data_IF_508290678992
#
_entry.id   IF_508290678992
#
_cell.length_a   1.000
_cell.length_b   1.000
_cell.length_c   1.000
_cell.angle_alpha   90.00
_cell.angle_beta   90.00
_cell.angle_gamma   90.00
#
_symmetry.space_group_name_H-M   'P 1'
#
loop_
_entity.id
_entity.type
_entity.pdbx_description
1 polymer ?
#
# COMPACT_ATOMS: atom_id res chain seq x y z
N UNK A 1 50.79 4.24 69.82
CA UNK A 1 51.42 5.79 68.49
C UNK A 1 51.06 5.51 67.40
N UNK A 2 50.73 6.07 66.50
CA UNK A 2 50.27 6.54 65.15
C UNK A 2 49.40 5.19 64.01
N UNK A 3 48.33 5.70 63.61
CA UNK A 3 47.52 5.01 62.43
C UNK A 3 48.67 5.30 60.97
N UNK A 4 48.29 4.01 60.29
CA UNK A 4 48.38 3.96 59.15
C UNK A 4 47.59 3.45 58.44
N UNK A 5 46.00 4.25 57.77
CA UNK A 5 45.21 3.49 57.33
C UNK A 5 45.78 3.78 55.73
N UNK A 6 45.91 2.11 55.59
CA UNK A 6 45.80 1.55 53.73
C UNK A 6 44.90 1.80 53.41
N UNK A 7 44.68 3.51 52.64
CA UNK A 7 43.69 3.39 51.39
C UNK A 7 44.33 2.37 50.27
N UNK A 8 43.49 1.41 49.74
CA UNK A 8 43.31 0.49 48.27
C UNK A 8 42.45 1.32 47.01
N UNK A 9 43.40 1.99 46.84
CA UNK A 9 42.82 2.58 45.53
C UNK A 9 42.75 1.57 44.20
N UNK A 10 41.68 1.28 44.27
CA UNK A 10 40.77 0.68 43.09
C UNK A 10 40.54 1.46 41.89
N UNK A 11 41.54 1.38 40.97
CA UNK A 11 41.97 1.97 39.58
C UNK A 11 41.58 0.68 38.53
N UNK A 12 40.58 0.67 38.59
CA UNK A 12 39.99 -0.11 37.37
C UNK A 12 38.12 -0.07 36.83
N UNK A 13 37.78 1.40 37.01
CA UNK A 13 36.76 1.44 36.23
C UNK A 13 36.63 2.68 35.12
N UNK A 14 37.01 1.66 34.07
CA UNK A 14 36.96 2.30 32.58
C UNK A 14 35.75 2.96 32.31
N UNK A 15 36.03 4.55 32.33
CA UNK A 15 35.40 5.31 30.98
C UNK A 15 34.77 5.11 29.79
N UNK A 16 34.68 4.07 29.61
CA UNK A 16 33.80 3.48 28.13
C UNK A 16 32.07 4.06 28.81
N UNK A 17 32.07 4.98 27.84
CA UNK A 17 30.98 5.12 27.37
C UNK A 17 30.23 4.44 26.73
N UNK A 18 28.93 3.71 26.95
CA UNK A 18 28.13 2.93 26.14
C UNK A 18 27.74 3.24 25.16
N UNK A 19 26.59 4.90 25.15
CA UNK A 19 26.90 5.54 23.59
C UNK A 19 27.89 5.95 22.73
N UNK A 20 28.85 5.29 22.54
CA UNK A 20 30.45 5.28 21.60
C UNK A 20 30.71 4.42 21.56
N UNK A 21 30.10 3.03 21.84
CA UNK A 21 29.77 1.76 21.33
C UNK A 21 29.17 1.52 19.64
N UNK A 22 29.97 1.21 19.45
CA UNK A 22 29.41 0.81 17.55
C UNK A 22 28.24 0.08 18.09
N UNK A 23 26.71 0.32 17.55
CA UNK A 23 25.85 -0.62 17.64
C UNK A 23 26.26 -1.86 17.04
N UNK A 24 26.16 -3.38 17.88
CA UNK A 24 26.32 -4.50 17.53
C UNK A 24 25.30 -4.84 16.10
N UNK A 25 26.42 -5.26 15.33
CA UNK A 25 25.73 -5.38 13.88
C UNK A 25 24.76 -6.79 14.02
N UNK A 26 23.49 -6.52 13.19
CA UNK A 26 23.45 -7.71 13.75
C UNK A 26 23.83 -9.17 12.60
N UNK A 27 23.26 -10.07 12.65
CA UNK A 27 24.38 -11.51 11.84
C UNK A 27 23.95 -11.26 10.74
N UNK A 28 25.98 -11.48 9.95
CA UNK A 28 25.64 -11.43 8.56
C UNK A 28 25.98 -12.84 7.75
N UNK A 29 24.88 -13.29 7.35
CA UNK A 29 24.62 -14.40 7.04
C UNK A 29 23.92 -14.23 5.60
N UNK A 30 24.56 -14.34 4.27
CA UNK A 30 24.28 -14.53 3.12
C UNK A 30 22.84 -15.21 2.59
N UNK A 31 22.94 -16.75 3.33
CA UNK A 31 22.58 -17.72 2.68
C UNK A 31 21.03 -17.49 2.99
N UNK A 32 20.07 -18.16 2.28
CA UNK A 32 18.63 -18.11 2.24
C UNK A 32 18.35 -19.50 2.07
N UNK A 33 18.73 -20.16 1.69
CA UNK A 33 18.28 -21.51 0.80
C UNK A 33 19.36 -22.00 -0.37
N UNK A 34 19.84 -23.51 0.51
CA UNK A 34 20.74 -24.03 -0.47
C UNK A 34 19.84 -25.37 -0.84
N UNK A 35 20.19 -26.63 -0.33
CA UNK A 35 19.71 -28.12 0.04
C UNK A 35 18.74 -28.10 0.90
N UNK A 36 18.70 -26.87 1.66
CA UNK A 36 17.92 -26.69 3.40
C UNK A 36 17.73 -24.94 3.35
N UNK A 37 16.77 -24.83 4.51
CA UNK A 37 16.32 -23.77 4.44
C UNK A 37 17.72 -23.19 5.42
N UNK A 38 18.71 -22.09 5.28
CA UNK A 38 19.05 -21.74 6.24
C UNK A 38 19.01 -21.77 8.49
N UNK A 39 19.79 -22.08 8.91
CA UNK A 39 19.36 -22.53 10.10
C UNK A 39 18.36 -21.51 10.72
N UNK A 40 18.37 -20.25 10.09
CA UNK A 40 17.30 -19.66 11.23
C UNK A 40 16.06 -19.04 10.25
N UNK A 41 16.00 -19.34 8.95
CA UNK A 41 15.10 -19.46 7.93
C UNK A 41 13.90 -20.43 7.84
N UNK A 42 12.76 -19.86 7.26
CA UNK A 42 11.86 -20.58 7.36
C UNK A 42 10.77 -19.94 6.24
N UNK A 43 9.98 -20.89 5.42
CA UNK A 43 8.91 -20.35 4.53
C UNK A 43 7.40 -20.11 5.32
N UNK A 44 6.88 -18.62 5.20
CA UNK A 44 5.82 -17.88 5.37
C UNK A 44 4.96 -17.78 4.19
N UNK A 45 3.73 -18.91 4.00
CA UNK A 45 2.87 -18.65 3.07
C UNK A 45 2.19 -17.31 2.76
N UNK A 46 1.57 -16.69 1.94
CA UNK A 46 0.63 -15.44 1.82
C UNK A 46 -0.59 -16.27 2.10
N UNK A 47 -1.78 -15.34 2.49
CA UNK A 47 -2.92 -15.85 2.46
C UNK A 47 -3.60 -16.71 1.36
N UNK A 48 -4.50 -17.58 1.73
CA UNK A 48 -4.85 -18.10 -0.17
C UNK A 48 -3.81 -19.31 -0.52
N UNK A 49 -2.29 -19.06 -0.45
CA UNK A 49 -1.81 -20.04 -0.72
C UNK A 49 -1.81 -21.44 -0.36
N UNK A 50 -1.84 -22.36 -0.65
CA UNK A 50 -1.91 -23.97 -0.14
C UNK A 50 -0.91 -24.27 0.82
N UNK A 51 -1.08 -24.73 1.95
CA UNK A 51 -0.01 -25.18 3.02
C UNK A 51 0.71 -26.28 1.92
N UNK A 52 0.77 -27.19 1.07
CA UNK A 52 1.61 -27.98 0.21
C UNK A 52 2.15 -27.52 -0.83
N UNK A 53 2.20 -26.00 -1.46
CA UNK A 53 2.27 -25.32 -2.30
C UNK A 53 4.34 -25.11 -2.56
N UNK A 54 4.73 -24.75 -1.32
CA UNK A 54 6.23 -25.37 -0.86
C UNK A 54 6.57 -26.67 -0.37
N UNK A 55 7.27 -26.86 -1.30
CA UNK A 55 7.84 -28.10 -0.71
C UNK A 55 9.18 -28.19 -1.27
N UNK A 56 10.45 -29.27 -0.64
CA UNK A 56 11.54 -29.76 -1.36
C UNK A 56 11.56 -31.22 -2.03
N UNK A 57 12.67 -30.55 -3.45
CA UNK A 57 12.75 -31.31 -4.36
C UNK A 57 14.12 -31.81 -4.65
N UNK A 58 14.09 -33.31 -4.42
CA UNK A 58 15.67 -34.26 -4.20
C UNK A 58 15.96 -34.38 -6.26
N UNK A 59 14.89 -34.23 -7.37
CA UNK A 59 14.68 -34.95 -8.80
C UNK A 59 15.28 -33.50 -9.25
N UNK A 60 14.70 -32.48 -9.26
CA UNK A 60 15.49 -31.61 -9.67
C UNK A 60 16.43 -30.14 -8.85
N UNK A 61 17.40 -30.45 -8.61
CA UNK A 61 18.24 -29.50 -8.21
C UNK A 61 19.67 -28.84 -9.11
N UNK A 62 19.88 -27.94 -9.03
CA UNK A 62 20.96 -26.88 -9.05
C UNK A 62 22.27 -27.71 -9.00
N UNK A 63 22.59 -28.95 -9.99
CA UNK A 63 23.78 -29.46 -9.24
C UNK A 63 23.75 -30.56 -9.80
N UNK A 64 22.43 -31.60 -10.00
CA UNK A 64 21.97 -32.55 -10.71
C UNK A 64 20.80 -33.41 -10.31
N UNK A 65 20.28 -34.65 -10.92
CA UNK A 65 19.31 -35.35 -10.74
C UNK A 65 19.10 -36.53 -9.23
N UNK A 66 19.83 -35.86 -8.01
CA UNK A 66 20.48 -36.51 -7.01
C UNK A 66 19.75 -37.71 -6.50
N UNK A 67 20.30 -38.90 -6.17
CA UNK A 67 20.46 -39.74 -5.20
C UNK A 67 20.73 -39.58 -3.88
N UNK A 68 21.49 -38.79 -3.76
CA UNK A 68 22.33 -38.63 -2.50
C UNK A 68 22.01 -37.34 -2.19
N UNK A 69 21.66 -36.23 -2.11
CA UNK A 69 22.06 -34.70 -0.98
C UNK A 69 21.49 -33.37 -1.66
N UNK A 70 21.58 -33.20 -2.80
CA UNK A 70 21.14 -32.05 -3.58
C UNK A 70 19.38 -31.92 -3.27
N UNK A 71 18.93 -30.88 -3.08
CA UNK A 71 17.54 -30.49 -2.81
C UNK A 71 17.46 -29.11 -3.77
N UNK A 72 16.48 -28.54 -4.40
CA UNK A 72 15.60 -27.13 -4.56
C UNK A 72 14.72 -27.24 -4.01
N UNK A 73 14.08 -25.57 -4.00
CA UNK A 73 12.58 -25.61 -3.29
C UNK A 73 11.62 -25.45 -4.66
N UNK A 74 10.54 -26.03 -4.52
CA UNK A 74 9.66 -26.66 -5.40
C UNK A 74 8.59 -25.44 -5.06
N UNK A 75 8.11 -25.05 -6.08
CA UNK A 75 6.82 -24.43 -5.83
C UNK A 75 5.95 -25.29 -6.68
N UNK A 76 4.55 -25.45 -6.54
CA UNK A 76 3.55 -26.18 -7.01
C UNK A 76 2.58 -24.90 -7.78
N UNK A 77 2.50 -24.74 -8.65
CA UNK A 77 1.04 -23.44 -9.00
C UNK A 77 -0.03 -24.60 -9.23
N UNK A 78 -1.03 -24.79 -8.62
CA UNK A 78 -2.51 -25.22 -9.17
C UNK A 78 -3.23 -24.46 -10.33
N UNK A 79 -3.98 -25.51 -10.83
CA UNK A 79 -4.81 -24.93 -12.06
C UNK A 79 -5.38 -23.60 -12.20
N UNK A 80 -5.69 -22.86 -13.06
CA UNK A 80 -6.40 -22.14 -13.51
C UNK A 80 -7.95 -22.19 -12.38
N UNK A 81 -8.43 -21.51 -11.83
CA UNK A 81 -9.84 -22.09 -11.36
C UNK A 81 -9.92 -23.02 -10.12
N UNK A 82 -8.18 -23.74 -9.55
CA UNK A 82 -8.85 -24.50 -8.67
C UNK A 82 -9.08 -23.98 -7.02
N UNK A 83 -9.30 -25.03 -6.49
CA UNK A 83 -10.26 -25.15 -4.90
C UNK A 83 -8.81 -24.74 -3.89
N UNK A 84 -7.18 -24.66 -4.50
CA UNK A 84 -6.48 -24.47 -3.64
C UNK A 84 -5.86 -23.33 -3.51
N UNK A 85 -6.91 -22.22 -4.53
CA UNK A 85 -6.21 -20.84 -4.21
C UNK A 85 -5.99 -20.23 -5.56
N UNK A 86 -6.26 -19.12 -5.87
CA UNK A 86 -6.24 -18.13 -6.92
C UNK A 86 -4.63 -17.84 -7.17
N UNK A 87 -3.32 -18.16 -6.41
CA UNK A 87 -2.08 -17.94 -6.13
C UNK A 87 -1.64 -18.97 -5.83
N UNK A 88 -0.09 -18.96 -5.95
CA UNK A 88 0.84 -19.50 -4.92
C UNK A 88 2.03 -18.28 -4.63
N UNK A 89 2.53 -18.04 -3.05
CA UNK A 89 3.35 -17.22 -3.31
C UNK A 89 3.77 -17.14 -0.82
N UNK A 90 4.86 -16.70 -0.89
CA UNK A 90 4.53 -16.23 0.56
C UNK A 90 6.88 -16.01 0.34
N UNK A 91 7.21 -15.83 1.27
CA UNK A 91 8.32 -15.33 1.95
C UNK A 91 8.99 -16.18 2.46
N UNK A 92 10.63 -16.51 2.49
CA UNK A 92 11.20 -16.59 3.51
C UNK A 92 12.07 -16.04 4.32
N UNK A 93 11.87 -16.06 5.34
CA UNK A 93 12.44 -14.90 6.55
C UNK A 93 13.11 -15.51 7.39
N UNK A 94 13.78 -14.84 8.04
CA UNK A 94 14.95 -15.02 9.33
C UNK A 94 14.14 -14.52 10.97
N UNK A 95 14.75 -16.00 11.70
CA UNK A 95 14.17 -15.62 13.48
C UNK A 95 14.74 -14.76 14.09
N UNK A 96 15.96 -14.00 13.08
CA UNK A 96 16.66 -13.24 13.70
C UNK A 96 16.93 -12.34 12.30
N UNK A 97 17.13 -10.96 12.91
CA UNK A 97 17.40 -9.63 11.80
C UNK A 97 18.91 -10.45 11.31
N UNK A 98 19.28 -9.75 9.86
CA UNK A 98 20.63 -9.95 9.62
C UNK A 98 20.99 -8.74 8.84
N UNK A 99 21.90 -8.45 8.84
CA UNK A 99 22.97 -7.33 8.44
C UNK A 99 23.74 -7.94 7.22
N UNK A 100 22.53 -7.35 5.86
CA UNK A 100 23.13 -7.39 4.64
C UNK A 100 23.67 -6.50 3.93
N UNK A 101 23.96 -4.98 4.57
CA UNK A 101 24.79 -3.78 3.87
C UNK A 101 26.24 -4.42 2.62
N UNK A 102 26.66 -5.57 3.59
CA UNK A 102 27.84 -5.54 2.27
C UNK A 102 27.84 -6.46 1.55
N UNK A 103 26.34 -6.91 0.67
CA UNK A 103 26.04 -7.46 -0.38
C UNK A 103 24.87 -6.49 -1.05
N UNK A 104 25.47 -6.50 -3.15
CA UNK A 104 24.44 -5.64 -3.50
C UNK A 104 23.40 -6.33 -4.61
N UNK A 105 23.35 -7.93 -4.07
CA UNK A 105 22.14 -8.67 -5.30
C UNK A 105 21.40 -9.66 -4.23
N UNK A 106 20.54 -10.37 -4.27
CA UNK A 106 20.05 -11.41 -4.22
C UNK A 106 19.96 -12.08 -5.16
N UNK A 107 20.62 -13.64 -5.49
CA UNK A 107 20.40 -14.24 -6.71
C UNK A 107 20.04 -15.52 -5.94
N UNK A 108 20.05 -16.58 -7.01
CA UNK A 108 18.86 -17.67 -7.01
C UNK A 108 19.05 -18.63 -8.61
N UNK A 109 19.15 -19.39 -8.70
CA UNK A 109 18.62 -20.03 -9.67
C UNK A 109 17.25 -20.73 -9.86
N UNK A 110 16.81 -20.56 -10.81
CA UNK A 110 15.36 -20.96 -11.46
C UNK A 110 15.02 -21.58 -12.47
N UNK A 111 13.98 -22.21 -12.62
CA UNK A 111 12.97 -22.64 -13.32
C UNK A 111 11.98 -22.93 -13.70
N UNK A 112 11.38 -24.01 -14.67
CA UNK A 112 10.12 -23.99 -14.65
C UNK A 112 9.82 -25.39 -15.49
N UNK A 113 8.99 -26.15 -15.31
CA UNK A 113 8.55 -27.05 -16.09
C UNK A 113 7.90 -26.59 -17.35
N UNK A 114 7.36 -25.26 -18.01
CA UNK A 114 6.89 -24.82 -18.39
C UNK A 114 7.29 -23.62 -19.24
N UNK A 115 8.09 -22.98 -20.16
CA UNK A 115 8.32 -21.41 -20.42
C UNK A 115 7.43 -20.03 -20.02
N UNK A 116 7.47 -19.37 -19.37
CA UNK A 116 6.71 -18.59 -18.47
C UNK A 116 7.35 -17.17 -18.07
N UNK A 117 6.30 -16.17 -17.26
CA UNK A 117 7.23 -15.04 -17.35
C UNK A 117 6.55 -15.21 -15.47
N UNK A 118 7.76 -15.56 -14.55
CA UNK A 118 7.08 -15.12 -12.65
C UNK A 118 7.03 -14.04 -12.37
N UNK A 119 6.01 -14.12 -11.88
CA UNK A 119 5.00 -12.63 -11.79
C UNK A 119 5.94 -11.66 -10.55
N UNK A 120 6.42 -12.13 -9.76
CA UNK A 120 7.18 -11.58 -8.79
C UNK A 120 8.37 -12.49 -7.90
N UNK A 121 9.67 -12.17 -7.83
CA UNK A 121 10.39 -12.91 -6.85
C UNK A 121 11.01 -11.32 -6.43
N UNK A 122 11.62 -11.41 -5.29
CA UNK A 122 12.21 -10.61 -4.41
C UNK A 122 12.82 -10.49 -3.06
N UNK A 123 13.20 -9.55 -2.08
CA UNK A 123 13.52 -9.48 -0.61
C UNK A 123 12.51 -8.50 -0.05
N UNK A 124 13.00 -8.55 1.72
CA UNK A 124 13.27 -7.35 2.19
C UNK A 124 10.89 -7.22 3.16
N UNK A 125 10.26 -8.21 2.23
CA UNK A 125 8.73 -8.67 3.41
C UNK A 125 9.21 -9.85 3.85
N UNK A 126 9.11 -9.48 5.63
CA UNK A 126 8.93 -10.62 6.17
C UNK A 126 7.85 -10.81 7.25
N UNK A 127 6.39 -10.73 5.72
CA UNK A 127 5.06 -10.98 5.73
C UNK A 127 4.71 -10.76 7.43
N UNK A 128 5.10 -9.54 8.13
CA UNK A 128 4.50 -8.79 9.57
C UNK A 128 3.81 -7.21 8.78
N UNK A 129 3.51 -6.87 7.51
CA UNK A 129 2.93 -5.99 7.28
C UNK A 129 3.80 -4.53 7.96
N UNK A 130 5.06 -4.61 8.60
CA UNK A 130 5.81 -3.60 8.80
C UNK A 130 7.32 -3.38 7.82
N UNK A 131 6.98 -4.46 6.95
CA UNK A 131 8.32 -4.37 6.20
C UNK A 131 8.81 -2.96 5.63
N UNK A 132 10.03 -3.16 5.56
CA UNK A 132 10.48 -1.31 4.89
C UNK A 132 10.85 -1.64 3.87
N UNK A 133 11.81 -2.64 3.54
CA UNK A 133 12.68 -2.46 2.39
C UNK A 133 12.41 -3.45 0.99
N UNK A 134 10.89 -3.80 0.84
CA UNK A 134 10.76 -4.35 -0.10
C UNK A 134 11.26 -4.48 -1.44
N UNK A 135 11.98 -5.28 -2.29
CA UNK A 135 12.67 -4.90 -3.64
C UNK A 135 12.38 -6.53 -4.32
N UNK A 136 11.98 -6.15 -5.67
CA UNK A 136 11.61 -7.74 -6.12
C UNK A 136 11.72 -6.82 -8.24
N UNK A 137 11.75 -8.07 -9.20
CA UNK A 137 11.47 -8.04 -10.04
C UNK A 137 10.34 -8.58 -10.56
N UNK A 138 9.19 -8.10 -11.46
CA UNK A 138 8.25 -9.06 -11.75
C UNK A 138 8.78 -9.22 -13.69
N UNK A 139 8.06 -10.03 -13.92
CA UNK A 139 8.06 -11.00 -15.46
C UNK A 139 9.52 -11.42 -15.41
N UNK A 140 9.96 -12.62 -14.85
CA UNK A 140 10.66 -12.99 -15.23
C UNK A 140 10.58 -14.64 -15.62
N UNK A 141 11.37 -14.41 -16.78
CA UNK A 141 11.65 -15.16 -18.14
C UNK A 141 12.42 -16.63 -17.05
N UNK A 142 11.19 -17.81 -17.29
CA UNK A 142 11.79 -18.90 -16.85
C UNK A 142 11.60 -20.21 -18.04
N UNK A 143 12.27 -20.74 -18.01
CA UNK A 143 12.28 -22.21 -19.02
C UNK A 143 12.45 -23.44 -18.12
N UNK A 144 12.70 -24.62 -18.84
CA UNK A 144 13.01 -25.71 -18.51
C UNK A 144 14.29 -25.75 -17.86
N UNK A 145 15.52 -25.28 -18.50
CA UNK A 145 16.75 -24.81 -18.20
C UNK A 145 16.89 -23.99 -17.07
N UNK A 146 17.76 -24.45 -16.19
CA UNK A 146 18.13 -23.51 -14.91
C UNK A 146 18.58 -22.21 -15.05
N UNK A 147 18.59 -20.76 -14.43
CA UNK A 147 18.81 -19.71 -15.37
C UNK A 147 19.36 -19.18 -13.80
N UNK A 148 20.34 -18.57 -14.34
CA UNK A 148 20.67 -17.10 -12.80
C UNK A 148 19.99 -16.06 -12.83
N UNK A 149 19.88 -15.97 -11.84
CA UNK A 149 18.65 -14.30 -11.48
C UNK A 149 19.65 -13.88 -10.59
N UNK A 150 19.52 -12.54 -10.90
CA UNK A 150 20.36 -11.66 -10.21
C UNK A 150 18.73 -10.52 -10.18
N UNK A 151 18.90 -9.92 -8.66
CA UNK A 151 18.13 -8.75 -8.04
C UNK A 151 19.08 -8.14 -7.19
N UNK A 152 19.20 -7.09 -8.35
CA UNK A 152 20.49 -5.75 -7.82
C UNK A 152 19.35 -5.24 -6.21
N UNK A 153 20.25 -4.87 -5.40
CA UNK A 153 19.36 -4.55 -4.30
C UNK A 153 19.88 -2.73 -4.42
N UNK A 154 18.99 -2.04 -3.87
CA UNK A 154 18.76 -0.76 -4.45
C UNK A 154 19.50 0.49 -3.87
N UNK A 155 19.52 0.20 -1.93
CA UNK A 155 20.99 0.64 -1.30
C UNK A 155 21.13 -0.22 -0.34
N UNK A 156 22.27 -0.91 -0.80
CA UNK A 156 22.38 -1.89 0.77
C UNK A 156 22.83 -1.42 2.19
N UNK A 157 23.21 -0.28 1.79
CA UNK A 157 23.22 0.64 3.03
C UNK A 157 22.49 0.82 4.12
N UNK A 158 20.86 0.03 3.53
CA UNK A 158 19.72 -0.02 4.16
C UNK A 158 19.63 -1.23 5.17
N UNK A 159 19.86 -2.08 4.51
CA UNK A 159 19.33 -3.61 4.94
C UNK A 159 20.68 -3.97 6.00
N UNK A 160 20.64 -2.90 7.27
CA UNK A 160 21.69 -3.48 8.43
C UNK A 160 20.62 -4.45 9.36
N UNK A 161 19.19 -4.70 8.86
CA UNK A 161 18.61 -5.40 10.00
C UNK A 161 17.08 -6.52 9.54
N UNK A 162 17.47 -7.02 8.00
CA UNK A 162 16.58 -7.63 7.76
C UNK A 162 16.04 -8.74 8.00
N UNK A 163 15.00 -9.35 7.73
CA UNK A 163 14.30 -10.47 8.05
C UNK A 163 13.47 -11.23 6.60
N UNK A 164 12.96 -10.30 5.69
CA UNK A 164 12.68 -10.69 4.40
C UNK A 164 13.81 -11.17 3.50
N UNK A 165 14.16 -12.43 3.93
CA UNK A 165 15.11 -12.60 3.01
C UNK A 165 14.84 -13.38 1.00
N UNK A 166 13.76 -14.02 1.23
CA UNK A 166 13.32 -13.85 0.10
C UNK A 166 11.86 -13.80 -0.59
N UNK A 167 11.03 -13.31 -1.62
CA UNK A 167 9.45 -13.20 -1.73
C UNK A 167 9.35 -14.07 -2.88
N UNK A 168 8.13 -14.76 -2.88
CA UNK A 168 8.01 -15.58 -4.22
C UNK A 168 6.38 -15.07 -4.41
N UNK A 169 5.62 -15.31 -5.60
CA UNK A 169 4.76 -15.07 -5.86
C UNK A 169 4.04 -15.36 -7.29
N UNK A 170 3.38 -16.31 -7.37
CA UNK A 170 2.86 -16.45 -8.91
C UNK A 170 1.25 -17.02 -9.12
N UNK A 171 0.54 -16.30 -9.46
CA UNK A 171 -0.91 -16.90 -10.21
C UNK A 171 -0.67 -17.94 -11.65
N UNK A 172 -1.72 -18.60 -11.14
CA UNK A 172 -1.70 -19.80 -12.04
C UNK A 172 -2.07 -19.04 -13.77
N UNK A 173 -0.79 -19.40 -14.51
CA UNK A 173 -0.92 -18.97 -16.25
C UNK A 173 -1.61 -20.08 -17.02
N UNK A 174 -1.75 -21.84 -16.47
CA UNK A 174 -1.53 -22.72 -17.43
C UNK A 174 -2.94 -23.71 -16.23
N UNK A 175 -4.15 -24.00 -17.71
CA UNK A 175 -5.30 -24.64 -17.17
C UNK A 175 -4.63 -26.55 -16.28
N UNK A 176 -3.64 -26.97 -16.64
CA UNK A 176 -3.00 -27.94 -15.99
C UNK A 176 -2.53 -27.83 -14.94
N UNK A 177 -1.85 -26.29 -14.19
CA UNK A 177 -1.18 -26.53 -13.12
C UNK A 177 0.63 -26.86 -13.55
N UNK A 178 1.48 -26.44 -12.77
CA UNK A 178 2.90 -26.43 -13.28
C UNK A 178 3.95 -26.25 -12.23
N UNK A 179 5.33 -26.23 -12.16
CA UNK A 179 6.14 -26.59 -11.18
C UNK A 179 7.27 -25.37 -11.13
N UNK A 180 7.55 -24.95 -10.60
CA UNK A 180 8.75 -23.69 -10.27
C UNK A 180 9.41 -24.38 -9.38
N UNK A 181 10.90 -24.27 -9.82
CA UNK A 181 12.33 -25.30 -8.74
C UNK A 181 12.85 -23.83 -8.84
N UNK A 182 13.54 -23.39 -7.27
CA UNK A 182 14.46 -22.23 -7.10
C UNK A 182 15.38 -22.90 -5.89
N UNK A 183 16.89 -22.84 -6.70
CA UNK A 183 17.84 -22.92 -5.94
C UNK A 183 18.95 -21.87 -5.16
N UNK A 184 19.88 -22.11 -4.46
CA UNK A 184 21.07 -21.52 -4.23
C UNK A 184 20.55 -19.97 -3.48
N UNK A 185 19.42 -19.68 -3.36
CA UNK A 185 19.35 -18.49 -2.88
C UNK A 185 20.35 -17.90 -1.68
N UNK A 186 20.64 -16.73 -2.32
CA UNK A 186 21.62 -16.45 -1.54
C UNK A 186 21.99 -14.77 -1.95
N UNK A 187 22.28 -13.76 -0.48
CA UNK A 187 22.58 -12.95 -0.76
C UNK A 187 24.08 -12.80 -1.26
N UNK A 188 24.69 -11.49 -2.19
CA UNK A 188 26.00 -11.75 -3.14
C UNK A 188 26.62 -10.44 -3.07
N UNK A 189 27.65 -10.27 -3.50
CA UNK A 189 28.34 -9.22 -3.39
C UNK A 189 29.19 -9.21 -5.44
N UNK A 190 28.39 -8.95 -6.34
CA UNK A 190 28.78 -8.90 -7.51
C UNK A 190 29.36 -7.55 -7.93
N UNK A 191 30.50 -8.03 -8.86
CA UNK A 191 31.33 -6.45 -9.23
C UNK A 191 30.85 -6.33 -10.50
N UNK A 192 29.47 -6.65 -11.27
CA UNK A 192 28.98 -6.38 -12.71
C UNK A 192 27.41 -6.09 -12.82
N UNK A 193 27.47 -5.53 -11.37
CA UNK A 193 26.05 -4.30 -11.27
C UNK A 193 26.62 -2.46 -11.39
N UNK A 194 26.05 -2.37 -11.76
CA UNK A 194 26.45 -0.84 -12.21
C UNK A 194 25.05 0.09 -12.66
N UNK A 195 25.57 1.31 -13.09
CA UNK A 195 24.63 2.78 -13.35
C UNK A 195 23.30 2.36 -13.11
N UNK A 196 23.11 2.48 -11.39
CA UNK A 196 21.31 2.43 -10.56
C UNK A 196 21.03 4.03 -11.32
N UNK A 197 19.51 3.79 -12.06
CA UNK A 197 19.02 5.02 -12.57
C UNK A 197 17.82 4.54 -12.05
N UNK A 198 17.83 5.48 -10.52
CA UNK A 198 16.46 5.71 -9.90
C UNK A 198 15.49 6.38 -10.66
N UNK A 199 14.23 5.94 -10.34
CA UNK A 199 13.02 6.75 -10.82
C UNK A 199 11.94 6.56 -9.62
N UNK A 200 11.54 7.87 -8.78
CA UNK A 200 10.45 8.20 -7.78
C UNK A 200 9.20 8.39 -8.10
N UNK A 201 9.12 8.41 -9.48
CA UNK A 201 7.49 9.31 -10.80
C UNK A 201 7.45 9.90 -10.22
N UNK A 202 6.28 10.32 -10.84
CA UNK A 202 5.48 12.26 -11.08
C UNK A 202 4.38 12.16 -9.96
N UNK A 203 4.29 12.18 -9.11
CA UNK A 203 2.77 12.94 -8.51
C UNK A 203 2.50 14.26 -7.99
N UNK A 204 1.36 14.23 -8.08
CA UNK A 204 0.75 15.81 -7.93
C UNK A 204 -0.28 15.44 -7.00
N UNK A 205 -0.21 15.74 -5.53
CA UNK A 205 -1.11 15.19 -4.35
C UNK A 205 -1.29 16.31 -3.67
N UNK A 206 -2.38 16.54 -2.89
CA UNK A 206 -3.21 17.84 -2.33
C UNK A 206 -3.58 17.08 -1.02
N UNK A 207 -3.16 18.00 0.06
CA UNK A 207 -3.57 17.52 1.42
C UNK A 207 -3.97 18.76 2.80
N UNK A 208 -4.29 18.52 3.94
CA UNK A 208 -4.38 19.54 4.97
C UNK A 208 -2.88 19.27 5.89
N UNK A 209 -2.50 20.60 6.11
CA UNK A 209 -1.32 20.74 7.04
C UNK A 209 -2.11 19.69 8.46
N UNK A 210 -0.78 18.99 8.93
CA UNK A 210 -0.94 17.65 9.43
C UNK A 210 -1.16 16.36 9.11
N UNK A 211 -1.71 16.27 7.92
CA UNK A 211 -1.72 14.59 7.36
C UNK A 211 -0.58 14.66 7.06
N UNK A 212 -0.69 13.19 7.19
CA UNK A 212 1.04 12.22 6.85
C UNK A 212 1.00 11.91 5.21
N UNK A 213 2.19 11.71 4.71
CA UNK A 213 2.27 11.80 3.21
C UNK A 213 2.90 10.66 3.28
N UNK A 214 2.48 9.77 2.65
CA UNK A 214 4.15 8.38 2.25
C UNK A 214 3.94 8.94 0.71
N UNK A 215 5.01 9.06 0.37
CA UNK A 215 5.47 9.28 -1.39
C UNK A 215 5.78 7.99 -2.25
N UNK A 216 4.90 7.91 -2.86
CA UNK A 216 5.21 6.84 -4.44
C UNK A 216 4.22 5.36 -3.81
N UNK A 217 3.61 4.87 -4.39
CA UNK A 217 3.25 3.46 -4.13
C UNK A 217 4.13 2.52 -5.08
N UNK A 218 4.92 3.20 -6.31
CA UNK A 218 6.17 2.19 -6.49
C UNK A 218 7.12 2.71 -7.18
N UNK A 219 8.34 2.76 -6.13
CA UNK A 219 9.70 3.28 -6.80
C UNK A 219 10.34 2.26 -7.80
N UNK A 220 10.95 2.59 -8.84
CA UNK A 220 11.52 1.63 -9.88
C UNK A 220 13.38 2.52 -9.85
N UNK A 221 14.00 1.34 -10.27
CA UNK A 221 15.69 1.61 -10.31
C UNK A 221 15.85 0.83 -10.95
N UNK A 222 16.66 1.21 -12.50
CA UNK A 222 17.37 -0.13 -13.21
C UNK A 222 18.25 0.19 -12.99
N UNK A 223 18.93 -1.00 -13.17
CA UNK A 223 20.57 -1.56 -13.12
C UNK A 223 20.96 -1.75 -14.39
N UNK A 224 22.35 -1.81 -14.54
CA UNK A 224 23.18 -2.54 -15.93
C UNK A 224 23.84 -3.43 -15.19
N UNK A 225 23.19 -4.81 -15.51
CA UNK A 225 23.62 -6.46 -14.82
C UNK A 225 24.35 -6.81 -16.16
N UNK A 226 26.01 -7.01 -16.71
CA UNK A 226 26.09 -7.60 -17.55
C UNK A 226 26.16 -6.67 -18.82
N UNK A 227 25.60 -5.08 -18.38
CA UNK A 227 26.04 -4.46 -19.52
C UNK A 227 24.02 -4.43 -20.07
N UNK A 228 23.26 -5.28 -19.22
CA UNK A 228 21.67 -5.52 -19.70
C UNK A 228 21.18 -4.86 -18.83
N UNK A 229 20.00 -3.85 -18.78
CA UNK A 229 18.91 -3.32 -18.06
C UNK A 229 18.32 -4.17 -17.37
N UNK A 230 18.25 -4.26 -15.90
CA UNK A 230 17.67 -5.03 -14.96
C UNK A 230 16.46 -3.59 -14.14
N UNK A 231 15.91 -3.60 -14.38
CA UNK A 231 14.56 -3.00 -13.34
C UNK A 231 13.75 -3.63 -11.69
N UNK A 232 14.22 -3.11 -10.93
CA UNK A 232 13.86 -3.37 -9.65
C UNK A 232 12.78 -2.85 -9.33
N UNK A 233 11.52 -3.17 -9.31
CA UNK A 233 10.76 -2.38 -7.98
C UNK A 233 11.09 -2.09 -6.90
N UNK A 234 10.95 -1.04 -6.40
CA UNK A 234 10.95 -1.28 -4.68
C UNK A 234 10.16 -0.06 -3.91
N UNK A 235 10.50 -0.69 -2.01
CA UNK A 235 9.96 0.75 -1.40
C UNK A 235 10.55 1.78 -1.67
N UNK A 236 9.67 3.03 -1.41
CA UNK A 236 10.17 4.34 -1.05
C UNK A 236 11.56 4.73 -0.06
N UNK A 237 11.19 3.47 0.63
CA UNK A 237 12.24 4.07 2.34
C UNK A 237 13.89 3.72 1.42
N UNK A 238 14.21 3.42 0.38
CA UNK A 238 15.55 3.31 -0.12
C UNK A 238 15.85 4.73 -0.50
N UNK A 239 14.81 5.22 -0.80
CA UNK A 239 15.66 7.05 -1.09
C UNK A 239 15.40 7.62 0.38
N UNK A 240 16.89 8.68 0.00
CA UNK A 240 16.87 10.32 0.48
C UNK A 240 16.16 11.31 -0.04
N UNK A 241 15.21 11.57 0.83
CA UNK A 241 14.25 12.66 0.54
C UNK A 241 14.84 14.11 0.49
N UNK A 242 14.16 15.17 0.07
CA UNK A 242 14.34 16.40 -0.19
C UNK A 242 13.32 17.00 -0.60
N UNK A 243 12.89 18.40 0.57
CA UNK A 243 12.09 19.44 0.03
C UNK A 243 12.88 20.74 -0.58
N UNK A 244 12.05 21.07 -1.30
CA UNK A 244 12.71 22.60 -1.85
C UNK A 244 12.10 23.39 -0.60
N UNK A 245 11.14 23.25 0.29
CA UNK A 245 9.97 24.45 1.03
C UNK A 245 9.72 23.60 2.01
N UNK A 246 10.97 23.53 3.61
CA UNK A 246 10.76 23.22 4.59
C UNK A 246 9.43 24.09 5.34
N UNK A 247 9.33 24.84 4.99
CA UNK A 247 7.76 25.62 5.82
C UNK A 247 6.69 25.27 5.19
N UNK A 248 6.55 24.11 4.31
CA UNK A 248 5.41 23.27 3.62
C UNK A 248 5.50 22.22 4.01
N UNK A 249 6.29 21.39 3.66
CA UNK A 249 6.44 20.19 3.90
C UNK A 249 8.15 19.74 4.14
N UNK A 250 8.20 19.08 5.04
CA UNK A 250 9.29 18.46 5.93
C UNK A 250 9.75 17.11 6.00
N UNK A 251 11.00 16.68 5.72
CA UNK A 251 11.05 15.44 5.76
C UNK A 251 11.72 15.30 6.98
N UNK A 252 10.69 13.84 7.47
CA UNK A 252 11.31 13.83 8.69
C UNK A 252 11.82 11.88 8.55
N UNK A 253 12.70 11.45 8.76
CA UNK A 253 13.30 10.35 8.21
C UNK A 253 12.78 10.26 7.04
N UNK A 254 12.10 8.68 6.45
CA UNK A 254 11.34 8.39 5.87
C UNK A 254 9.73 9.24 5.65
N UNK A 255 9.50 9.61 6.05
CA UNK A 255 8.22 10.06 6.25
C UNK A 255 8.03 11.67 5.69
N UNK A 256 7.02 12.04 5.21
CA UNK A 256 7.11 13.84 5.32
C UNK A 256 6.09 14.17 5.78
N UNK A 257 6.24 15.70 6.71
CA UNK A 257 5.14 16.22 7.41
C UNK A 257 5.12 17.61 6.91
N UNK A 258 3.64 17.75 6.85
CA UNK A 258 2.90 18.39 6.37
C UNK A 258 2.89 20.19 7.49
N UNK A 259 3.63 20.77 7.51
CA UNK A 259 4.07 21.81 8.85
C UNK A 259 3.35 23.16 8.42
N UNK A 260 2.86 23.50 7.17
CA UNK A 260 2.52 25.09 6.47
C UNK A 260 1.30 24.70 5.39
N UNK A 261 1.03 25.45 5.09
CA UNK A 261 0.22 25.63 3.71
C UNK A 261 0.82 26.07 2.72
N UNK A 262 0.60 26.05 1.70
CA UNK A 262 1.39 26.26 0.37
C UNK A 262 2.05 25.16 -1.09
N UNK A 263 3.00 25.08 -0.89
CA UNK A 263 3.02 24.37 -2.12
C UNK A 263 4.69 23.65 -2.04
N UNK A 264 5.27 22.78 -2.00
CA UNK A 264 6.52 22.04 -1.96
C UNK A 264 6.85 21.04 -3.13
N UNK A 265 8.09 20.81 -3.76
CA UNK A 265 8.11 19.71 -4.42
C UNK A 265 9.33 18.81 -3.72
N UNK A 266 9.11 17.78 -3.47
CA UNK A 266 9.90 16.92 -2.89
C UNK A 266 10.84 16.36 -4.04
N UNK A 267 11.71 15.43 -4.01
CA UNK A 267 12.95 15.05 -4.82
C UNK A 267 13.27 14.22 -3.84
N UNK A 268 13.58 13.20 -4.68
CA UNK A 268 14.71 11.83 -3.41
C UNK A 268 16.46 11.59 -4.35
N UNK A 269 16.81 10.82 -3.80
CA UNK A 269 18.09 10.44 -4.18
C UNK A 269 17.79 8.63 -3.67
N UNK A 270 18.62 7.89 -4.51
CA UNK A 270 18.74 6.82 -4.35
C UNK A 270 20.73 6.99 -3.93
N UNK A 271 20.73 6.94 -2.48
CA UNK A 271 22.54 6.90 -2.07
C UNK A 271 22.73 8.57 -2.79
N UNK A 272 23.94 8.19 -3.77
CA UNK A 272 24.14 9.38 -4.50
C UNK A 272 23.20 10.24 -5.49
N UNK A 273 22.83 9.08 -6.27
CA UNK A 273 21.81 9.02 -7.56
C UNK A 273 20.44 9.83 -7.23
N UNK A 274 20.58 10.96 -8.09
CA UNK A 274 19.45 11.70 -8.03
C UNK A 274 17.89 11.00 -9.17
N UNK A 275 17.23 10.86 -8.28
CA UNK A 275 15.95 9.93 -8.70
C UNK A 275 15.30 10.51 -9.61
N UNK A 276 14.84 10.28 -10.78
CA UNK A 276 13.86 10.94 -11.64
C UNK A 276 12.66 11.38 -11.31
N UNK A 277 11.70 12.19 -11.62
CA UNK A 277 10.35 12.29 -10.69
C UNK A 277 10.42 13.64 -9.83
N UNK A 278 9.29 13.75 -9.11
CA UNK A 278 9.13 14.48 -7.97
C UNK A 278 7.98 14.17 -7.19
N UNK A 279 7.56 14.66 -6.04
CA UNK A 279 6.07 14.96 -5.55
C UNK A 279 6.06 16.69 -5.38
N UNK A 280 4.71 16.56 -5.96
CA UNK A 280 4.45 17.97 -5.95
C UNK A 280 3.01 18.24 -4.86
N UNK A 281 3.55 18.77 -3.52
CA UNK A 281 2.60 18.53 -2.14
C UNK A 281 2.21 20.25 -2.28
N UNK A 282 0.49 20.28 -2.61
CA UNK A 282 0.08 21.47 -2.28
C UNK A 282 -1.02 21.42 -1.42
N UNK A 283 -0.37 22.20 -0.13
CA UNK A 283 -1.29 22.03 1.05
C UNK A 283 -1.59 23.07 1.55
N UNK A 284 -3.07 22.62 2.28
CA UNK A 284 -4.25 23.97 2.74
C UNK A 284 -4.15 23.88 4.36
N UNK A 285 -4.60 24.93 4.62
CA UNK A 285 -4.99 25.07 5.61
C UNK A 285 -6.47 23.72 5.98
N UNK A 286 -6.61 23.19 7.82
CA UNK A 286 -7.92 22.35 7.55
C UNK A 286 -8.95 23.25 8.35
N UNK A 287 -10.52 23.14 8.06
CA UNK A 287 -11.28 24.16 8.67
C UNK A 287 -10.79 24.13 10.36
N UNK A 288 -11.06 25.43 10.56
CA UNK A 288 -11.01 25.74 11.83
C UNK A 288 -12.06 25.49 12.68
N UNK A 289 -13.30 24.89 12.58
CA UNK A 289 -14.44 24.25 13.27
C UNK A 289 -14.30 22.75 12.86
N UNK A 290 -15.22 21.92 13.15
CA UNK A 290 -16.29 21.02 12.60
C UNK A 290 -17.06 21.52 12.34
N UNK A 291 -17.87 20.55 10.95
CA UNK A 291 -19.05 20.70 10.91
C UNK A 291 -20.13 20.41 11.71
N UNK A 292 -21.46 21.46 11.38
CA UNK A 292 -22.35 21.58 12.81
C UNK A 292 -23.02 20.26 13.10
N UNK A 293 -22.78 20.03 14.51
CA UNK A 293 -23.13 18.28 14.50
C UNK A 293 -24.98 18.42 14.17
N UNK A 294 -25.60 17.09 13.79
CA UNK A 294 -26.73 16.58 13.03
C UNK A 294 -27.45 16.67 14.72
N UNK A 295 -28.76 17.54 14.59
CA UNK A 295 -30.40 17.23 15.34
C UNK A 295 -31.28 16.58 15.32
N UNK A 296 -31.14 15.44 14.07
CA UNK A 296 -32.76 15.08 14.31
C UNK A 296 -32.44 13.84 14.92
N UNK A 297 -34.25 13.40 15.82
CA UNK A 297 -34.35 12.14 16.61
C UNK A 297 -33.82 11.10 15.70
N UNK A 298 -33.00 10.37 16.83
CA UNK A 298 -32.10 9.86 15.92
C UNK A 298 -32.83 8.41 15.78
N UNK A 299 -34.24 8.06 15.94
CA UNK A 299 -35.24 7.41 15.05
C UNK A 299 -35.98 7.86 13.96
N UNK A 300 -35.32 8.65 13.31
CA UNK A 300 -35.65 8.92 12.15
C UNK A 300 -34.18 9.27 11.21
N UNK A 301 -33.54 8.66 11.97
CA UNK A 301 -31.77 8.75 11.22
C UNK A 301 -31.06 6.95 10.84
N UNK A 302 -30.70 6.63 9.97
CA UNK A 302 -29.77 5.79 9.84
C UNK A 302 -28.45 6.01 9.37
N UNK A 303 -27.61 6.20 10.38
CA UNK A 303 -26.23 6.72 10.36
C UNK A 303 -25.04 5.77 10.27
N UNK A 304 -24.18 6.41 9.04
CA UNK A 304 -23.32 5.65 8.53
C UNK A 304 -21.53 6.12 9.51
N UNK A 305 -21.76 7.43 9.36
CA UNK A 305 -20.67 8.30 10.37
C UNK A 305 -21.40 9.78 10.93
N UNK A 306 -21.36 9.43 12.49
CA UNK A 306 -21.08 10.42 12.98
C UNK A 306 -20.28 10.50 14.31
N UNK A 307 -20.22 11.61 14.83
CA UNK A 307 -20.27 11.45 16.27
C UNK A 307 -21.01 11.74 17.41
N UNK A 308 -22.61 11.78 16.75
CA UNK A 308 -23.85 11.74 17.59
C UNK A 308 -24.50 10.95 17.82
N UNK A 309 -24.53 9.72 16.02
CA UNK A 309 -25.69 8.83 16.22
C UNK A 309 -24.83 7.61 16.52
N UNK A 310 -25.59 6.55 16.48
CA UNK A 310 -25.02 5.01 16.67
C UNK A 310 -24.80 4.77 14.75
N UNK A 311 -23.96 4.69 14.78
CA UNK A 311 -23.61 4.18 13.25
C UNK A 311 -23.91 2.51 12.90
N UNK A 312 -24.16 2.35 11.73
CA UNK A 312 -24.54 1.19 11.21
C UNK A 312 -23.49 0.56 10.68
N UNK A 313 -22.85 -0.80 10.13
CA UNK A 313 -21.85 -1.25 10.08
C UNK A 313 -21.79 -0.66 8.54
N UNK A 314 -19.91 -0.48 8.11
CA UNK A 314 -20.02 0.19 6.66
C UNK A 314 -19.21 -1.07 6.31
N UNK A 315 -18.63 -1.65 5.05
CA UNK A 315 -17.73 -2.56 4.83
C UNK A 315 -16.37 -2.14 4.60
N UNK A 316 -16.67 -1.20 4.18
CA UNK A 316 -15.08 -0.08 3.52
C UNK A 316 -15.48 1.51 3.42
N UNK A 317 -15.07 2.02 3.34
CA UNK A 317 -14.74 3.49 3.57
C UNK A 317 -13.70 4.27 1.82
N UNK A 318 -13.11 3.08 1.38
CA UNK A 318 -12.60 3.20 0.35
C UNK A 318 -12.57 1.90 -0.11
N UNK A 319 -13.57 1.47 -1.51
CA UNK A 319 -12.86 0.46 -2.24
C UNK A 319 -11.75 0.20 -3.34
N UNK A 320 -11.48 -1.24 -3.08
CA UNK A 320 -10.27 -1.14 -4.18
C UNK A 320 -10.50 -0.65 -5.54
N UNK A 321 -11.05 -0.64 -6.29
CA UNK A 321 -11.55 0.01 -7.35
C UNK A 321 -11.94 1.43 -7.46
N UNK A 322 -11.69 2.40 -6.49
CA UNK A 322 -11.68 3.70 -6.16
C UNK A 322 -10.36 4.18 -7.07
N UNK A 323 -10.76 5.93 -7.77
CA UNK A 323 -9.87 6.22 -8.17
C UNK A 323 -9.41 7.95 -7.31
N UNK A 324 -9.20 7.12 -6.37
CA UNK A 324 -8.55 7.88 -4.97
C UNK A 324 -7.54 7.34 -4.37
N UNK A 325 -6.37 8.23 -3.57
CA UNK A 325 -5.41 8.03 -3.23
C UNK A 325 -6.64 6.86 -1.46
N UNK A 326 -6.04 5.98 -0.98
CA UNK A 326 -6.90 5.24 0.57
C UNK A 326 -7.12 6.62 1.13
N UNK A 327 -8.60 6.32 1.41
CA UNK A 327 -9.36 7.12 2.70
C UNK A 327 -8.27 7.14 4.27
N UNK A 328 -8.05 8.59 4.70
CA UNK A 328 -7.05 8.75 5.76
C UNK A 328 -8.45 9.04 6.61
N UNK A 329 -8.56 8.85 8.10
CA UNK A 329 -8.98 9.53 9.19
C UNK A 329 -8.07 10.90 9.31
N UNK A 330 -8.38 11.72 9.24
CA UNK A 330 -8.06 12.98 9.78
C UNK A 330 -8.71 13.99 10.87
N UNK A 331 -7.98 14.69 11.78
CA UNK A 331 -8.71 15.18 12.93
C UNK A 331 -8.77 16.95 12.88
N UNK A 332 -9.96 16.80 13.02
CA UNK A 332 -10.46 18.63 12.57
C UNK A 332 -11.05 18.74 13.60
N UNK A 333 -9.94 19.71 15.02
CA UNK A 333 -10.46 20.66 15.96
C UNK A 333 -11.26 19.53 17.15
N UNK A 334 -10.37 18.17 17.26
CA UNK A 334 -10.95 16.49 18.40
C UNK A 334 -11.89 15.96 17.89
N UNK A 335 -12.41 16.11 16.47
CA UNK A 335 -12.79 15.17 15.86
C UNK A 335 -12.78 14.76 14.57
N UNK A 336 -13.29 13.02 14.27
CA UNK A 336 -12.31 12.18 13.16
C UNK A 336 -13.01 12.93 11.95
N UNK A 337 -12.61 13.38 10.90
CA UNK A 337 -13.20 13.31 9.67
C UNK A 337 -12.82 11.96 8.35
N UNK A 338 -13.61 11.89 7.24
CA UNK A 338 -13.08 11.23 6.71
C UNK A 338 -12.21 11.66 5.39
N UNK A 339 -10.92 11.84 4.97
CA UNK A 339 -10.07 12.70 4.32
C UNK A 339 -9.94 11.68 2.92
N UNK A 340 -10.31 12.19 1.78
CA UNK A 340 -9.95 11.52 0.37
C UNK A 340 -9.06 12.55 -0.53
N UNK A 341 -7.86 12.14 -0.66
CA UNK A 341 -7.54 12.72 -1.80
C UNK A 341 -7.22 11.73 -3.32
N UNK A 342 -7.24 12.72 -4.31
CA UNK A 342 -7.62 12.41 -5.36
C UNK A 342 -6.41 12.65 -6.23
N UNK A 343 -6.42 12.01 -7.10
CA UNK A 343 -4.86 11.97 -7.79
C UNK A 343 -5.29 12.08 -9.52
N UNK A 344 -4.77 12.80 -10.51
CA UNK A 344 -5.07 13.42 -11.66
C UNK A 344 -5.50 12.77 -12.74
N UNK A 345 -6.91 12.63 -13.02
CA UNK A 345 -7.54 12.07 -14.20
C UNK A 345 -8.86 11.45 -13.80
N UNK A 346 -9.36 10.41 -13.29
CA UNK A 346 -10.79 9.90 -12.30
C UNK A 346 -10.92 9.90 -11.29
N UNK A 347 -11.89 10.90 -10.61
CA UNK A 347 -11.37 10.90 -9.34
C UNK A 347 -12.92 10.29 -8.36
N UNK A 348 -13.26 9.20 -7.92
CA UNK A 348 -13.93 8.68 -7.42
C UNK A 348 -13.36 7.86 -6.13
N UNK A 349 -14.36 7.81 -5.20
CA UNK A 349 -13.94 6.71 -4.08
C UNK A 349 -15.42 6.10 -3.39
N UNK A 350 -15.15 4.62 -3.88
CA UNK A 350 -16.70 3.81 -3.18
C UNK A 350 -16.55 3.90 -1.71
N UNK A 351 -17.67 3.70 -1.12
CA UNK A 351 -17.60 3.54 0.12
C UNK A 351 -18.86 2.58 -0.50
N UNK A 352 -18.54 1.22 0.58
CA UNK A 352 -19.56 -0.05 0.38
C UNK A 352 -19.76 -0.62 1.39
N UNK A 353 -21.16 -0.79 1.40
CA UNK A 353 -21.84 -1.29 2.93
C UNK A 353 -23.55 -2.62 2.08
N UNK A 354 -22.64 -3.89 2.31
CA UNK A 354 -23.19 -5.22 1.56
C UNK A 354 -23.99 -5.55 2.88
N UNK A 355 -23.56 -5.66 3.75
CA UNK A 355 -23.37 -6.60 5.02
C UNK A 355 -23.48 -6.13 6.50
N UNK A 356 -25.29 -5.33 6.40
CA UNK A 356 -25.60 -6.04 5.37
C UNK A 356 -26.13 -3.92 4.46
N UNK A 357 -26.79 -4.00 2.91
CA UNK A 357 -27.57 -3.25 2.91
C UNK A 357 -28.55 -2.27 3.19
N UNK A 358 -28.44 -0.76 3.11
CA UNK A 358 -29.02 0.11 3.72
C UNK A 358 -30.80 -0.05 3.17
N UNK A 359 -31.58 -0.13 3.87
CA UNK A 359 -33.25 -0.01 3.67
C UNK A 359 -33.48 1.93 4.03
N UNK A 360 -33.16 2.27 2.70
CA UNK A 360 -33.59 3.70 2.83
C UNK A 360 -35.15 3.90 2.43
N UNK A 361 -35.83 2.90 2.66
CA UNK A 361 -37.28 3.18 1.56
C UNK A 361 -38.47 4.01 2.64
N UNK A 362 -38.24 4.28 3.29
CA UNK A 362 -38.63 4.98 4.57
C UNK A 362 -38.73 6.45 4.81
N UNK A 363 -36.65 6.76 4.03
CA UNK A 363 -36.36 7.88 4.19
C UNK A 363 -36.71 9.00 2.99
N UNK A 364 -36.22 10.01 2.84
CA UNK A 364 -36.39 11.26 1.89
C UNK A 364 -35.21 11.90 1.76
N UNK A 365 -34.13 11.72 2.47
CA UNK A 365 -32.89 12.66 2.29
C UNK A 365 -31.94 11.47 2.18
N UNK A 366 -30.52 12.18 1.90
CA UNK A 366 -29.10 11.62 2.27
C UNK A 366 -28.82 12.74 2.54
N UNK A 367 -28.04 13.02 3.67
CA UNK A 367 -26.94 13.94 4.30
C UNK A 367 -25.82 13.32 4.37
N UNK A 368 -24.62 14.65 3.64
CA UNK A 368 -23.22 14.24 3.86
C UNK A 368 -22.40 15.48 4.22
N UNK A 369 -22.04 16.25 5.74
CA UNK A 369 -21.18 17.18 5.60
C UNK A 369 -19.87 17.43 5.04
N UNK A 370 -19.88 17.88 4.07
CA UNK A 370 -18.55 18.04 3.18
C UNK A 370 -17.55 19.42 3.35
N UNK A 371 -16.09 19.62 3.53
CA UNK A 371 -15.21 20.57 3.42
C UNK A 371 -14.41 20.30 2.06
N UNK A 372 -14.34 21.05 1.35
CA UNK A 372 -13.58 21.58 0.12
C UNK A 372 -12.84 22.28 -0.16
N UNK A 373 -11.02 22.73 0.11
CA UNK A 373 -10.45 24.20 0.57
C UNK A 373 -10.70 24.78 -1.22
N UNK A 374 -10.69 23.97 -2.26
CA UNK A 374 -11.49 24.01 -3.66
C UNK A 374 -11.85 23.41 -4.50
N UNK A 375 -12.78 23.72 -5.62
CA UNK A 375 -13.79 22.91 -6.55
C UNK A 375 -14.46 23.72 -7.23
N UNK A 376 -15.48 22.55 -8.31
CA UNK A 376 -16.03 23.67 -8.73
C UNK A 376 -17.80 22.29 -8.94
N UNK A 377 -17.44 21.83 -7.99
CA UNK A 377 -18.69 20.23 -8.38
C UNK A 377 -17.82 19.57 -7.22
N UNK A 378 -19.13 18.68 -6.47
CA UNK A 378 -19.10 17.55 -5.75
C UNK A 378 -19.97 16.60 -6.77
N UNK A 379 -19.79 15.31 -6.51
CA UNK A 379 -20.19 14.24 -7.25
C UNK A 379 -21.18 13.63 -5.86
N UNK A 380 -22.14 12.92 -5.66
CA UNK A 380 -22.79 11.52 -4.98
C UNK A 380 -23.57 10.44 -6.28
N UNK A 381 -23.04 9.23 -6.23
CA UNK A 381 -23.64 8.53 -7.05
C UNK A 381 -23.87 7.30 -6.30
N UNK A 382 -25.03 6.58 -6.41
CA UNK A 382 -25.95 5.76 -5.80
C UNK A 382 -25.90 4.38 -6.44
N UNK A 383 -24.99 3.20 -5.27
CA UNK A 383 -25.30 1.76 -6.36
C UNK A 383 -26.62 0.95 -5.28
N UNK A 384 -27.70 0.36 -6.00
CA UNK A 384 -28.66 -0.81 -5.02
C UNK A 384 -28.39 -1.68 -5.80
N UNK A 385 -28.54 -3.03 -5.55
CA UNK A 385 -28.77 -4.14 -5.13
C UNK A 385 -29.77 -5.04 -4.81
N UNK A 386 -31.02 -4.83 -5.90
CA UNK A 386 -31.83 -5.51 -5.75
C UNK A 386 -31.97 -6.93 -6.03
N UNK A 387 -33.10 -8.02 -5.36
CA UNK A 387 -32.81 -9.13 -5.64
C UNK A 387 -31.88 -10.02 -5.20
N UNK A 388 -30.80 -9.65 -4.43
CA UNK A 388 -29.71 -10.43 -4.31
C UNK A 388 -28.44 -10.28 -4.89
N UNK A 389 -28.55 -9.10 -5.78
CA UNK A 389 -27.23 -8.80 -7.09
C UNK A 389 -25.95 -8.27 -5.74
N UNK A 390 -24.87 -9.05 -6.19
CA UNK A 390 -23.53 -8.84 -5.39
C UNK A 390 -22.53 -7.65 -6.32
N UNK A 391 -21.68 -7.02 -5.77
CA UNK A 391 -20.89 -6.20 -6.01
C UNK A 391 -20.09 -6.48 -7.81
N UNK A 392 -20.01 -8.48 -7.40
CA UNK A 392 -19.13 -9.21 -8.76
C UNK A 392 -20.25 -9.08 -10.06
N UNK A 393 -21.81 -8.94 -9.99
CA UNK A 393 -22.65 -9.06 -10.64
C UNK A 393 -22.13 -7.41 -11.49
N UNK A 394 -23.44 -7.74 -12.77
CA UNK A 394 -23.22 -6.48 -13.54
C UNK A 394 -24.16 -4.79 -13.03
N UNK A 395 -24.07 -4.01 -12.75
CA UNK A 395 -24.68 -3.03 -11.84
C UNK A 395 -25.40 -2.57 -13.02
N UNK A 396 -26.73 -3.39 -12.14
CA UNK A 396 -28.38 -2.53 -13.95
C UNK A 396 -28.39 -1.46 -13.92
N UNK A 397 -28.31 -0.61 -12.59
CA UNK A 397 -28.68 1.04 -12.74
C UNK A 397 -27.43 1.47 -11.73
N UNK A 398 -27.47 2.79 -11.55
CA UNK A 398 -26.58 3.93 -10.93
C UNK A 398 -27.13 5.56 -10.83
N UNK A 399 -27.24 5.89 -9.73
CA UNK A 399 -27.86 7.32 -9.88
C UNK A 399 -27.01 8.46 -9.48
N UNK A 400 -26.88 8.70 -10.21
CA UNK A 400 -25.89 9.97 -10.25
C UNK A 400 -26.34 11.59 -10.43
N UNK A 401 -26.24 12.35 -9.21
CA UNK A 401 -25.99 14.11 -9.05
C UNK A 401 -24.63 14.75 -9.01
N UNK A 402 -24.55 15.65 -9.55
CA UNK A 402 -23.62 16.57 -9.72
C UNK A 402 -24.28 17.65 -8.77
N UNK A 403 -23.67 18.28 -7.93
CA UNK A 403 -24.04 19.34 -7.36
C UNK A 403 -22.71 20.61 -7.42
N UNK A 404 -23.05 21.79 -7.65
CA UNK A 404 -22.52 22.97 -7.75
C UNK A 404 -22.73 24.23 -7.36
N UNK A 405 -22.36 25.38 -7.25
CA UNK A 405 -22.72 26.59 -6.61
C UNK A 405 -24.26 27.05 -6.85
N UNK A 406 -25.08 26.18 -7.91
CA UNK A 406 -26.38 26.79 -8.71
C UNK A 406 -27.26 25.29 -7.94
N UNK A 407 -26.61 24.30 -7.37
CA UNK A 407 -27.54 23.21 -6.93
C UNK A 407 -28.52 23.73 -5.84
N UNK A 408 -29.28 23.06 -5.56
CA UNK A 408 -29.81 22.92 -4.48
C UNK A 408 -29.99 21.26 -3.51
N UNK A 409 -29.31 21.34 -2.24
CA UNK A 409 -28.26 22.40 -1.79
C UNK A 409 -27.08 23.20 -2.58
N UNK A 410 -26.48 24.10 -2.90
CA UNK A 410 -25.54 24.22 -3.22
C UNK A 410 -24.16 24.14 -3.01
N UNK A 411 -23.09 23.79 -3.47
CA UNK A 411 -22.15 23.56 -3.17
C UNK A 411 -20.96 24.71 -3.15
N UNK A 412 -20.45 24.66 -2.11
CA UNK A 412 -19.62 26.13 -2.27
C UNK A 412 -18.13 25.16 -1.55
N UNK A 413 -17.01 25.77 -2.27
CA UNK A 413 -15.87 24.92 -1.52
C UNK A 413 -15.30 26.55 -0.81
N UNK A 414 -14.11 25.85 0.32
CA UNK A 414 -13.55 26.62 1.65
C UNK A 414 -14.37 26.73 2.35
N UNK A 415 -15.35 26.29 3.09
CA UNK A 415 -16.28 26.22 3.79
C UNK A 415 -16.96 24.58 3.82
N UNK A 416 -17.81 24.32 5.56
CA UNK A 416 -18.29 23.11 5.59
C UNK A 416 -19.73 23.35 4.60
N UNK A 417 -20.33 22.53 3.63
CA UNK A 417 -21.58 22.25 3.32
C UNK A 417 -22.24 21.26 3.74
N UNK A 418 -22.96 21.41 4.40
CA UNK A 418 -24.47 20.47 4.52
C UNK A 418 -25.58 20.03 3.32
N UNK A 419 -24.85 18.79 2.97
CA UNK A 419 -25.41 18.52 1.88
C UNK A 419 -26.53 17.91 1.96
N UNK A 420 -27.68 18.23 2.32
CA UNK A 420 -28.67 17.57 2.61
C UNK A 420 -29.59 17.16 1.32
N UNK A 421 -29.51 16.07 0.73
CA UNK A 421 -29.87 15.65 -1.02
C UNK A 421 -31.16 15.27 -0.50
N UNK A 422 -32.83 15.72 -1.25
CA UNK A 422 -33.52 14.53 -1.21
C UNK A 422 -33.25 13.87 -2.21
N UNK A 423 -33.68 12.56 -1.61
CA UNK A 423 -33.76 11.17 -2.98
C UNK A 423 -34.83 11.35 -3.84
N UNK A 424 -35.42 11.99 -3.92
CA UNK A 424 -36.55 12.18 -5.08
C UNK A 424 -35.67 12.83 -6.35
N UNK A 425 -34.10 13.73 -5.85
CA UNK A 425 -33.13 14.31 -7.15
C UNK A 425 -32.74 13.01 -7.67
N UNK A 426 -32.75 11.97 -7.31
CA UNK A 426 -31.80 10.70 -7.56
C UNK A 426 -32.67 10.30 -8.68
N UNK A 427 -32.87 10.64 -10.41
CA UNK A 427 -33.82 10.07 -11.52
C UNK A 427 -33.54 8.81 -11.79
N UNK A 428 -34.68 8.06 -11.79
CA UNK A 428 -34.83 6.77 -11.87
C UNK A 428 -35.36 6.48 -13.22
N UNK A 429 -34.62 5.46 -14.09
CA UNK A 429 -34.81 5.16 -15.54
C UNK A 429 -36.13 4.47 -15.33
N UNK A 430 -37.77 5.01 -15.79
CA UNK A 430 -38.63 4.03 -15.72
C UNK A 430 -38.89 3.04 -16.77
N UNK A 431 -37.95 3.19 -17.97
CA UNK A 431 -37.88 2.29 -18.74
C UNK A 431 -36.66 0.60 -18.02
N UNK A 432 -36.35 1.08 -17.02
CA UNK A 432 -35.23 -0.03 -16.57
C UNK A 432 -36.13 -0.72 -15.07
N UNK A 433 -37.41 -1.37 -15.15
CA UNK A 433 -38.07 -1.79 -13.50
C UNK A 433 -37.07 -2.84 -12.88
N UNK A 434 -37.15 -2.82 -12.11
CA UNK A 434 -36.40 -3.91 -10.89
C UNK A 434 -35.20 -3.90 -11.26
N UNK A 435 -33.92 -2.86 -11.76
CA UNK A 435 -32.95 -2.27 -11.68
C UNK A 435 -32.97 -1.29 -10.68
N UNK A 436 -33.60 -0.67 -9.39
CA UNK A 436 -33.64 0.13 -9.00
C UNK A 436 -34.05 -0.33 -7.24
N UNK A 437 -33.63 -0.25 -6.48
CA UNK A 437 -34.77 -0.39 -4.87
C UNK A 437 -34.04 0.36 -3.89
N UNK A 438 -35.41 1.19 -3.71
CA UNK A 438 -34.12 2.27 -1.83
C UNK A 438 -34.22 1.35 -0.93
N UNK A 439 -34.74 -0.17 -0.90
CA UNK A 439 -34.91 -1.08 0.44
C UNK A 439 -33.13 -1.91 0.19
N UNK A 440 -32.19 -1.64 -1.00
CA UNK A 440 -31.81 -2.52 -0.76
C UNK A 440 -29.86 -1.56 -1.56
N UNK A 441 -29.53 -0.41 -1.15
CA UNK A 441 -28.74 0.24 -1.50
C UNK A 441 -27.66 0.00 -0.67
N UNK A 442 -25.91 -0.22 -1.70
CA UNK A 442 -25.26 -1.10 -0.82
C UNK A 442 -23.58 -0.51 -1.51
N UNK A 443 -24.13 0.65 -1.89
CA UNK A 443 -22.56 1.71 -2.38
C UNK A 443 -22.97 3.28 -2.27
N UNK A 444 -22.48 4.28 -1.86
CA UNK A 444 -22.13 5.88 -1.71
C UNK A 444 -20.62 5.65 -3.21
N UNK A 445 -20.93 6.54 -3.79
CA UNK A 445 -19.81 6.56 -4.90
C UNK A 445 -19.48 7.96 -4.69
N UNK A 446 -18.76 8.77 -4.27
CA UNK A 446 -18.05 10.18 -3.70
C UNK A 446 -17.36 10.54 -4.40
N UNK A 447 -17.47 11.68 -5.58
CA UNK A 447 -16.06 11.86 -6.40
C UNK A 447 -16.26 13.79 -6.94
N UNK A 448 -15.58 14.27 -8.18
CA UNK A 448 -15.84 15.46 -8.45
C UNK A 448 -15.63 15.57 -9.44
N UNK A 449 -15.86 16.40 -11.27
CA UNK A 449 -14.90 16.28 -12.48
C UNK A 449 -14.70 17.46 -12.73
N UNK A 450 -13.47 18.23 -12.32
CA UNK A 450 -12.70 19.38 -12.70
C UNK A 450 -12.62 19.25 -13.90
N UNK A 451 -13.80 20.16 -14.72
CA UNK A 451 -13.51 21.35 -16.21
C UNK A 451 -12.43 21.69 -16.00
N UNK A 452 -10.76 21.62 -15.79
CA UNK A 452 -10.23 22.56 -15.66
C UNK A 452 -8.82 21.94 -15.07
N UNK A 453 -7.64 22.96 -15.35
CA UNK A 453 -6.17 22.99 -15.67
C UNK A 453 -5.55 22.66 -13.64
N UNK A 454 -6.44 22.16 -12.87
CA UNK A 454 -6.64 21.91 -11.45
C UNK A 454 -7.12 20.26 -10.90
N UNK A 455 -6.31 19.52 -11.08
CA UNK A 455 -7.13 17.89 -11.39
C UNK A 455 -7.28 17.42 -9.85
N UNK A 456 -7.19 18.10 -8.89
CA UNK A 456 -6.79 16.40 -7.71
C UNK A 456 -7.78 17.36 -6.76
N UNK A 457 -9.00 16.63 -6.29
CA UNK A 457 -9.51 17.29 -5.34
C UNK A 457 -9.06 16.67 -3.92
N UNK A 458 -9.62 17.73 -2.71
CA UNK A 458 -9.36 17.11 -0.83
C UNK A 458 -10.35 17.55 -0.91
N UNK A 459 -11.33 16.40 0.18
CA UNK A 459 -12.26 16.63 0.63
C UNK A 459 -12.11 15.84 1.77
N UNK A 460 -12.69 16.60 2.95
CA UNK A 460 -13.09 15.97 4.17
C UNK A 460 -14.61 16.03 4.15
N UNK A 461 -15.00 14.56 4.14
CA UNK A 461 -16.76 14.07 4.57
C UNK A 461 -16.64 13.73 6.23
N UNK A 462 -17.65 14.21 6.54
CA UNK A 462 -18.48 14.13 8.11
C UNK A 462 -20.01 13.72 8.08
N UNK A 463 -20.75 13.19 9.06
CA UNK A 463 -21.98 12.90 9.22
C UNK A 463 -22.91 12.57 7.89
N UNK A 464 -22.12 10.97 7.76
CA UNK A 464 -22.97 10.67 7.11
C UNK A 464 -24.13 9.85 7.25
N UNK A 465 -25.37 10.18 6.57
CA UNK A 465 -26.73 9.67 6.83
C UNK A 465 -27.75 9.70 5.92
N UNK A 466 -28.69 8.45 6.24
CA UNK A 466 -30.18 9.20 5.73
C UNK A 466 -31.41 9.16 6.84
N UNK A 467 -32.15 10.13 6.51
CA UNK A 467 -32.90 10.44 7.31
C UNK A 467 -34.70 11.14 6.36
N UNK A 468 -35.71 10.87 7.77
CA UNK A 468 -37.00 11.18 6.90
C UNK A 468 -37.08 12.85 7.32
#
# INVERSE_FOLDING_TARGET
>A
MAAISLLIFSAGCSDRDPAALEAARATVDPLVFDDDYAPDAYFQPFFQTNYTAASLDSVFAYGGFAPDGDRSLKFHIAPIGSALGPWTGGVITSSGSRDLADFNALTFYARANNPLLLDVAGFGNDNTGTSLYEAGRANIALTSEWAFIVIPIPAPSKLISERGLFTFAEAPQFPDGYDIWVDEIRFAKLDNIEDPRADMGYSRQKYFVGAKVTIGSTSTTKFAVNGEDISVSHSPYYFDFHSDDETVARVDGNDILLVGPGTATVTAKLDTVPAIGYAKLTVYEPPATVADPPSLPAGDVISMFSSVYNDVPVDTWWTEWSKSGPVQDFEVAGHITKMYTFSDGEHYAGIEFMNPTIDASEMTHLHLDIYAPEGTDFRVKLGSFPNGLTPADPHPETLELILNETSVPPFTYGEWVSLDIPLADFQIDPSKPGEWDWSEIGHIIIGTVLVGTSKTPLVLVDNVYWHK
#
